data_IF_567652492445
#
_entry.id   IF_567652492445
#
_cell.length_a   1.000
_cell.length_b   1.000
_cell.length_c   1.000
_cell.angle_alpha   90.00
_cell.angle_beta   90.00
_cell.angle_gamma   90.00
#
_symmetry.space_group_name_H-M   'P 1'
#
loop_
_entity.id
_entity.type
_entity.pdbx_description
1 polymer ?
#
# COMPACT_ATOMS: atom_id res chain seq x y z
N UNK A 1 -9.35 -8.68 8.27
CA UNK A 1 -9.05 -9.44 7.22
C UNK A 1 -9.38 -8.35 5.56
N UNK A 2 -10.61 -8.09 5.63
CA UNK A 2 -10.93 -7.04 4.70
C UNK A 2 -9.69 -5.72 4.37
N UNK A 3 -9.40 -5.20 4.87
CA UNK A 3 -8.38 -4.07 5.03
C UNK A 3 -7.16 -4.87 4.91
N UNK A 4 -6.64 -6.06 4.99
CA UNK A 4 -5.70 -6.38 4.71
C UNK A 4 -5.62 -6.99 3.26
N UNK A 5 -7.07 -7.57 2.70
CA UNK A 5 -7.59 -7.25 1.18
C UNK A 5 -7.39 -6.34 0.35
N UNK A 6 -7.55 -5.16 0.61
CA UNK A 6 -7.59 -4.00 0.58
C UNK A 6 -6.28 -3.57 0.17
N UNK A 7 -5.17 -3.71 1.06
CA UNK A 7 -3.70 -3.47 1.03
C UNK A 7 -3.24 -4.63 0.30
N UNK A 8 -3.46 -5.67 -0.30
CA UNK A 8 -2.82 -6.91 -1.29
C UNK A 8 -3.83 -6.24 -2.57
N UNK A 9 -4.54 -5.89 -2.54
CA UNK A 9 -5.22 -5.19 -3.78
C UNK A 9 -4.67 -3.23 -4.42
N UNK A 10 -4.24 -3.11 -3.35
CA UNK A 10 -3.80 -1.80 -3.74
C UNK A 10 -1.92 -2.02 -3.98
N UNK A 11 -1.33 -2.70 -4.04
CA UNK A 11 0.24 -3.39 -3.79
C UNK A 11 0.08 -3.83 -5.48
N UNK A 12 -0.84 -4.57 -5.66
CA UNK A 12 -1.11 -5.45 -7.08
C UNK A 12 -1.29 -4.13 -7.74
N UNK A 13 -2.28 -3.31 -7.69
CA UNK A 13 -2.58 -1.99 -8.76
C UNK A 13 -1.20 -1.09 -9.02
N UNK A 14 -0.30 -1.09 -7.83
CA UNK A 14 0.86 0.01 -8.14
C UNK A 14 2.30 -1.07 -8.65
N UNK A 15 2.34 -2.30 -8.89
CA UNK A 15 3.28 -2.62 -9.73
C UNK A 15 3.27 -2.58 -11.33
N UNK A 16 2.35 -2.29 -12.26
CA UNK A 16 2.66 -1.37 -13.31
C UNK A 16 3.41 -0.56 -13.40
N UNK A 17 2.69 0.69 -12.42
CA UNK A 17 3.38 1.76 -12.05
C UNK A 17 5.09 1.59 -11.81
N UNK A 18 5.09 0.64 -10.82
CA UNK A 18 6.36 0.05 -10.25
C UNK A 18 6.72 -0.35 -11.78
N UNK A 19 6.88 -0.98 -12.56
CA UNK A 19 8.12 -1.40 -13.70
C UNK A 19 7.77 -0.42 -14.97
N UNK A 20 6.96 0.86 -14.96
CA UNK A 20 7.18 1.35 -15.76
C UNK A 20 7.78 2.91 -15.06
N UNK A 21 7.82 2.59 -13.89
CA UNK A 21 9.10 3.94 -13.49
C UNK A 21 10.30 3.50 -13.39
N UNK A 22 10.86 2.24 -13.14
CA UNK A 22 12.07 1.84 -13.05
C UNK A 22 12.22 1.24 -14.13
N UNK A 23 11.82 0.92 -14.57
CA UNK A 23 12.30 -0.04 -16.12
C UNK A 23 12.02 1.10 -17.51
N UNK A 24 11.08 1.84 -17.27
CA UNK A 24 10.85 2.79 -18.50
C UNK A 24 11.19 4.07 -18.05
N UNK A 25 11.95 4.71 -17.34
CA UNK A 25 12.02 5.77 -16.36
C UNK A 25 10.72 6.92 -16.37
N UNK A 26 9.89 6.60 -16.23
CA UNK A 26 8.40 6.72 -16.70
C UNK A 26 8.01 7.97 -15.45
N UNK A 27 8.29 9.12 -15.56
CA UNK A 27 8.53 10.20 -13.90
C UNK A 27 6.58 10.52 -13.77
N UNK A 28 6.23 10.08 -14.84
CA UNK A 28 4.17 10.33 -14.10
C UNK A 28 3.81 9.00 -13.44
N UNK A 29 4.28 7.98 -13.63
CA UNK A 29 4.13 6.70 -12.54
C UNK A 29 4.66 6.65 -11.92
N UNK A 30 6.05 7.05 -11.60
CA UNK A 30 6.63 7.77 -10.12
C UNK A 30 5.81 8.57 -9.03
N UNK A 31 5.39 9.73 -9.78
CA UNK A 31 4.23 10.15 -8.75
C UNK A 31 3.06 9.15 -8.23
N UNK A 32 2.51 8.40 -9.20
CA UNK A 32 1.48 7.85 -9.10
C UNK A 32 1.97 6.71 -7.99
N UNK A 33 3.09 5.87 -8.65
CA UNK A 33 3.72 5.08 -6.92
C UNK A 33 3.75 5.60 -5.82
N UNK A 34 4.48 6.59 -5.65
CA UNK A 34 4.97 7.04 -4.61
C UNK A 34 3.07 7.51 -3.83
N UNK A 35 2.16 8.03 -4.89
CA UNK A 35 0.95 8.20 -3.79
C UNK A 35 0.65 6.98 -3.53
N UNK A 36 0.67 6.14 -4.39
CA UNK A 36 0.02 4.17 -4.31
C UNK A 36 0.38 3.70 -2.63
N UNK A 37 1.66 4.40 -2.79
CA UNK A 37 2.56 3.84 -1.30
C UNK A 37 2.59 4.22 -0.26
N UNK A 38 2.01 5.20 -0.18
CA UNK A 38 1.94 6.46 0.97
C UNK A 38 0.76 5.88 1.40
N UNK A 39 -0.47 5.72 0.49
CA UNK A 39 -1.78 4.67 0.66
C UNK A 39 -1.50 3.67 1.67
N UNK A 40 -0.88 3.13 0.64
CA UNK A 40 -0.17 1.79 1.79
C UNK A 40 0.43 1.83 2.74
N UNK A 41 1.02 2.48 3.10
CA UNK A 41 1.84 3.06 4.60
C UNK A 41 0.67 3.24 5.41
N UNK A 42 -0.06 4.20 5.09
CA UNK A 42 -1.64 4.10 6.04
C UNK A 42 -1.96 3.21 6.62
N UNK A 43 -2.58 2.81 5.11
CA UNK A 43 -3.63 1.32 5.38
C UNK A 43 -2.89 -0.03 6.37
N UNK A 44 -1.72 0.05 6.11
CA UNK A 44 -0.84 -1.00 6.71
C UNK A 44 -0.89 -0.68 8.39
N UNK A 45 -0.34 0.36 8.89
CA UNK A 45 -0.59 1.13 9.90
C UNK A 45 -1.74 0.95 10.71
N UNK A 46 -3.26 1.33 9.94
CA UNK A 46 -4.13 0.85 10.50
C UNK A 46 -4.54 -0.59 10.77
N UNK A 47 -3.98 -1.24 9.81
CA UNK A 47 -4.11 -2.52 10.25
C UNK A 47 -3.23 -3.06 11.33
N UNK A 48 -2.26 -2.75 11.34
CA UNK A 48 -1.42 -2.45 12.57
C UNK A 48 -2.10 -2.16 14.14
N UNK A 49 -2.52 -1.13 14.17
CA UNK A 49 -3.09 -0.59 14.95
C UNK A 49 -4.42 -1.44 15.64
N UNK A 50 -4.91 -2.09 14.84
CA UNK A 50 -6.36 -2.73 15.38
C UNK A 50 -5.40 -4.21 15.64
N UNK A 51 -4.77 -5.13 15.07
CA UNK A 51 -4.30 -5.79 15.74
C UNK A 51 -3.25 -5.69 17.02
N UNK A 52 -2.84 -4.75 17.21
CA UNK A 52 -2.58 -3.73 18.64
C UNK A 52 -3.76 -3.91 19.70
N UNK A 53 -4.73 -3.23 18.99
CA UNK A 53 -6.05 -3.36 20.30
C UNK A 53 -6.83 -4.27 20.56
N UNK A 54 -6.69 -5.04 19.28
CA UNK A 54 -7.38 -7.18 19.40
C UNK A 54 -6.82 -7.49 20.49
N UNK A 55 -5.28 -7.69 20.72
CA UNK A 55 -4.33 -7.99 21.26
C UNK A 55 -4.58 -7.76 23.23
N UNK A 56 -4.62 -6.09 23.01
CA UNK A 56 -4.74 -5.56 24.28
C UNK A 56 -6.23 -5.61 24.91
N UNK A 57 -7.10 -5.58 24.08
CA UNK A 57 -8.51 -5.89 24.48
C UNK A 57 -8.74 -7.10 25.23
N UNK A 58 -7.63 -7.39 26.47
CA UNK A 58 -7.67 -8.91 27.23
C UNK A 58 -8.57 -8.14 28.34
#
# INVERSE_FOLDING_TARGET
MEKFTELKALIASAEADATAFFEKNNKAAGTRLRNALQQTKTLAQDIRNEVTAKKNEK
#
